data_IF_017374292011
#
_entry.id   IF_017374292011
#
_cell.length_a   1.000
_cell.length_b   1.000
_cell.length_c   1.000
_cell.angle_alpha   90.00
_cell.angle_beta   90.00
_cell.angle_gamma   90.00
#
_symmetry.space_group_name_H-M   'P 1'
#
loop_
_entity.id
_entity.type
_entity.pdbx_description
1 polymer ?
#
# COMPACT_ATOMS: atom_id res chain seq x y z
N UNK A 1 -35.06 -23.46 -1.10
CA UNK A 1 -34.34 -23.23 -2.07
C UNK A 1 -32.59 -24.29 -1.34
N UNK A 2 -32.39 -25.06 -1.46
CA UNK A 2 -30.97 -25.69 -0.49
C UNK A 2 -29.69 -25.41 -1.57
N UNK A 3 -29.07 -24.68 -0.84
CA UNK A 3 -27.66 -24.03 -1.47
C UNK A 3 -26.59 -25.08 -2.26
N UNK A 4 -26.84 -25.06 -3.52
CA UNK A 4 -25.76 -26.03 -3.92
C UNK A 4 -24.01 -26.43 -3.62
N UNK A 5 -23.39 -26.89 -3.93
CA UNK A 5 -21.80 -27.35 -3.46
C UNK A 5 -21.00 -25.76 -3.92
N UNK A 6 -20.64 -25.14 -2.60
CA UNK A 6 -20.00 -24.26 -2.95
C UNK A 6 -18.39 -24.40 -3.49
N UNK A 7 -18.33 -23.54 -4.87
CA UNK A 7 -16.76 -23.73 -5.55
C UNK A 7 -15.84 -23.61 -4.38
N UNK A 8 -14.99 -24.55 -4.22
CA UNK A 8 -13.59 -24.85 -3.29
C UNK A 8 -13.01 -23.57 -3.24
N UNK A 9 -12.79 -22.11 -4.10
CA UNK A 9 -12.47 -20.81 -3.90
C UNK A 9 -13.37 -20.30 -2.44
N UNK A 10 -14.62 -20.41 -3.00
CA UNK A 10 -15.45 -19.47 -2.24
C UNK A 10 -15.67 -20.40 -0.65
N UNK A 11 -15.39 -21.65 -1.05
CA UNK A 11 -15.73 -22.29 0.57
C UNK A 11 -14.45 -22.31 1.12
N UNK A 12 -12.79 -21.97 0.43
CA UNK A 12 -11.57 -21.49 1.04
C UNK A 12 -11.44 -20.32 1.81
N UNK A 13 -12.67 -19.23 1.36
CA UNK A 13 -12.91 -17.66 1.63
C UNK A 13 -13.92 -17.82 2.99
N UNK A 14 -14.81 -18.68 3.14
CA UNK A 14 -16.15 -18.89 4.00
C UNK A 14 -15.34 -19.91 5.12
N UNK A 15 -14.22 -20.29 4.63
CA UNK A 15 -13.11 -20.92 6.10
C UNK A 15 -12.72 -20.17 6.57
N UNK A 16 -12.56 -20.93 7.97
CA UNK A 16 -11.96 -19.73 9.19
C UNK A 16 -11.02 -18.57 8.97
N UNK A 17 -11.39 -17.33 8.83
CA UNK A 17 -9.86 -16.29 8.91
C UNK A 17 -8.94 -16.82 9.39
N UNK A 18 -8.04 -16.72 8.33
CA UNK A 18 -6.60 -17.22 9.09
C UNK A 18 -6.24 -16.31 10.19
N UNK A 19 -5.53 -16.76 10.74
CA UNK A 19 -5.14 -16.08 12.28
C UNK A 19 -4.02 -14.45 11.41
N UNK A 20 -4.10 -13.79 11.61
CA UNK A 20 -2.99 -12.34 11.17
C UNK A 20 -1.95 -12.99 11.50
N UNK A 21 -1.34 -13.26 10.54
CA UNK A 21 0.21 -13.68 10.61
C UNK A 21 0.34 -11.78 10.74
N UNK A 22 1.16 -11.68 11.48
CA UNK A 22 2.03 -10.64 11.63
C UNK A 22 3.16 -10.54 10.65
N UNK A 23 3.99 -9.46 10.60
CA UNK A 23 5.16 -9.70 9.84
C UNK A 23 5.88 -10.58 9.69
N UNK A 24 5.83 -10.79 8.05
CA UNK A 24 6.54 -12.38 7.82
C UNK A 24 8.30 -11.83 8.31
N UNK A 25 8.67 -13.10 8.99
CA UNK A 25 9.85 -13.40 9.78
C UNK A 25 11.55 -12.77 8.46
N UNK A 26 12.15 -11.51 8.52
CA UNK A 26 12.79 -10.66 8.05
C UNK A 26 13.78 -11.79 7.03
N UNK A 27 14.05 -13.13 7.59
CA UNK A 27 14.90 -13.83 7.31
C UNK A 27 14.64 -15.21 6.43
N UNK A 28 13.02 -14.83 6.29
CA UNK A 28 12.29 -15.25 4.96
C UNK A 28 12.22 -14.38 3.49
N UNK A 29 12.12 -15.38 2.38
CA UNK A 29 12.14 -14.40 1.36
C UNK A 29 10.73 -13.32 1.37
N UNK A 30 9.80 -13.89 1.77
CA UNK A 30 8.43 -13.16 2.37
C UNK A 30 9.02 -11.92 2.97
N UNK A 31 9.88 -11.91 4.35
CA UNK A 31 10.29 -10.75 4.68
C UNK A 31 11.00 -9.40 3.90
N UNK A 32 11.72 -10.20 3.42
CA UNK A 32 12.27 -9.70 2.14
C UNK A 32 11.71 -8.88 1.21
N UNK A 33 10.78 -9.39 0.87
CA UNK A 33 9.49 -8.56 0.05
C UNK A 33 8.85 -7.63 0.84
N UNK A 34 8.75 -8.02 2.06
CA UNK A 34 7.77 -7.15 2.79
C UNK A 34 8.67 -5.79 2.73
N UNK A 35 10.07 -5.98 3.04
CA UNK A 35 11.14 -4.52 3.57
C UNK A 35 11.25 -4.04 2.53
N UNK A 36 11.46 -4.67 1.24
CA UNK A 36 11.52 -3.97 -0.20
C UNK A 36 10.05 -3.09 -0.43
N UNK A 37 9.13 -3.97 -0.15
CA UNK A 37 7.84 -2.96 -0.50
C UNK A 37 7.59 -1.70 0.54
N UNK A 38 8.02 -2.06 1.81
CA UNK A 38 7.84 -0.90 3.12
C UNK A 38 8.64 -0.12 2.29
N UNK A 39 10.11 -0.11 2.05
CA UNK A 39 11.32 1.02 1.37
C UNK A 39 10.83 2.07 0.54
N UNK A 40 10.32 1.15 -0.50
CA UNK A 40 9.66 1.49 -1.97
C UNK A 40 8.37 2.65 -1.33
N UNK A 41 7.81 1.85 -0.50
CA UNK A 41 6.28 3.13 -0.02
C UNK A 41 6.83 3.99 0.46
N UNK A 42 7.96 4.19 1.28
CA UNK A 42 9.00 5.52 2.40
C UNK A 42 8.92 6.31 0.67
N UNK A 43 9.82 5.72 0.04
CA UNK A 43 10.45 6.26 -0.93
C UNK A 43 9.46 7.47 -1.82
N UNK A 44 8.53 6.46 -2.16
CA UNK A 44 7.26 7.14 -3.14
C UNK A 44 6.61 8.12 -2.16
N UNK A 45 6.38 8.12 -0.65
CA UNK A 45 6.05 9.04 0.13
C UNK A 45 6.51 10.32 -0.33
N UNK A 46 7.93 9.95 0.26
CA UNK A 46 9.33 11.21 -0.11
C UNK A 46 9.01 12.25 -1.23
N UNK A 47 8.62 10.90 -2.23
CA UNK A 47 8.84 11.69 -4.00
C UNK A 47 7.61 12.61 -3.51
N UNK A 48 6.77 11.95 -3.44
CA UNK A 48 5.05 13.19 -2.91
C UNK A 48 5.52 14.64 -2.62
N UNK A 49 5.86 14.27 -1.20
CA UNK A 49 6.15 15.41 -0.46
C UNK A 49 7.02 16.48 -1.06
N UNK A 50 8.20 15.20 -2.00
CA UNK A 50 8.89 17.01 -2.59
C UNK A 50 8.19 17.43 -4.07
N UNK A 51 7.07 16.67 -4.31
CA UNK A 51 6.46 17.17 -5.46
C UNK A 51 5.41 18.00 -5.00
N UNK A 52 4.64 18.14 -3.75
CA UNK A 52 4.16 19.01 -3.34
C UNK A 52 4.98 20.05 -2.76
N UNK A 53 5.48 20.07 -1.86
CA UNK A 53 6.85 21.28 -2.01
C UNK A 53 6.72 21.97 -3.38
N UNK A 54 7.04 21.20 -4.49
CA UNK A 54 7.39 22.11 -5.30
C UNK A 54 6.44 22.69 -6.18
N UNK A 55 5.04 22.35 -6.12
CA UNK A 55 3.93 22.83 -6.53
C UNK A 55 3.43 23.61 -5.62
N UNK A 56 3.51 24.06 -4.45
CA UNK A 56 3.33 25.02 -3.49
C UNK A 56 4.28 26.12 -3.80
N UNK A 57 5.61 25.82 -3.90
CA UNK A 57 7.04 26.86 -4.33
C UNK A 57 6.19 27.59 -5.76
N UNK A 58 6.24 27.05 -6.67
CA UNK A 58 5.04 27.69 -8.34
C UNK A 58 4.15 28.28 -7.66
N UNK A 59 3.20 27.26 -6.54
CA UNK A 59 1.42 28.17 -6.65
C UNK A 59 1.50 29.52 -6.21
N UNK A 60 2.88 29.73 -4.94
CA UNK A 60 2.84 30.88 -3.91
C UNK A 60 4.04 31.79 -4.83
N UNK A 61 5.11 31.88 -5.73
CA UNK A 61 5.58 32.54 -7.01
C UNK A 61 4.25 33.11 -8.20
N UNK A 62 3.49 32.38 -8.70
CA UNK A 62 2.05 32.86 -9.32
C UNK A 62 1.28 33.84 -9.08
N UNK A 63 1.31 33.38 -6.87
CA UNK A 63 0.23 35.00 -6.78
C UNK A 63 1.07 36.00 -6.43
N UNK A 64 2.34 35.83 -6.02
CA UNK A 64 3.27 36.64 -5.29
C UNK A 64 3.82 37.71 -6.72
N UNK A 65 3.46 37.31 -7.94
CA UNK A 65 3.69 38.12 -9.07
C UNK A 65 2.21 38.76 -9.82
N UNK A 66 1.75 40.08 -9.11
CA UNK A 66 0.50 40.39 -10.14
C UNK A 66 0.92 40.68 -11.33
N UNK A 67 0.29 39.86 -12.62
CA UNK A 67 0.34 40.42 -13.84
C UNK A 67 0.21 42.11 -13.92
#
# INVERSE_FOLDING_TARGET
AAAGPVPRRVAALLGPVPPDRGWPPALTPAGAAAFVAAAGTTVSALSALNAAVALFLVLEAATTTPL
#
